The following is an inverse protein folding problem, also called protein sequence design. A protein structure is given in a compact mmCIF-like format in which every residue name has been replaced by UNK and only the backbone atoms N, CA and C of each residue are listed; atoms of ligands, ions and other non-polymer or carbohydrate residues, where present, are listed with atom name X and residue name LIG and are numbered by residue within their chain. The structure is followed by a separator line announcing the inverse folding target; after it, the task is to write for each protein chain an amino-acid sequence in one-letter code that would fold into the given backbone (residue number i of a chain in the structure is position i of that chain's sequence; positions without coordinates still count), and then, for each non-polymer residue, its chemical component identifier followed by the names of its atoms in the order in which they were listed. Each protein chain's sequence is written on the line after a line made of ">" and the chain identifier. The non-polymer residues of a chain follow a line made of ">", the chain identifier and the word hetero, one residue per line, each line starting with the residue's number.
data_IF_170648760399
#
_entry.id   IF_170648760399
#
_cell.length_a   1.000
_cell.length_b   1.000
_cell.length_c   1.000
_cell.angle_alpha   90.00
_cell.angle_beta   90.00
_cell.angle_gamma   90.00
#
_symmetry.space_group_name_H-M   'P 1'
#
loop_
_entity.id
_entity.type
_entity.pdbx_description
1 polymer ?
#
# COMPACT_ATOMS: atom_id res chain seq x y z
N UNK A 1 -29.56 8.80 41.56
CA UNK A 1 -28.56 7.80 40.76
C UNK A 1 -28.45 8.30 39.25
N UNK A 2 -28.14 9.36 39.34
CA UNK A 2 -27.64 10.08 38.11
C UNK A 2 -26.61 9.45 36.86
N UNK A 3 -26.85 8.22 36.44
CA UNK A 3 -25.87 8.00 35.08
C UNK A 3 -26.09 8.49 34.10
N UNK A 4 -26.06 9.33 33.57
CA UNK A 4 -25.88 10.06 32.17
C UNK A 4 -24.81 9.48 31.60
N UNK A 5 -24.59 9.08 30.58
CA UNK A 5 -23.77 8.38 29.70
C UNK A 5 -22.75 10.00 29.17
N UNK A 6 -21.92 10.42 29.74
CA UNK A 6 -20.98 11.28 29.32
C UNK A 6 -20.42 11.31 27.43
N UNK A 7 -19.84 12.04 27.06
CA UNK A 7 -20.60 12.36 25.97
C UNK A 7 -19.27 11.80 25.35
N UNK A 8 -19.43 10.76 23.83
CA UNK A 8 -18.77 10.77 22.76
C UNK A 8 -19.46 10.85 21.06
N UNK A 9 -20.01 11.88 21.27
CA UNK A 9 -20.62 12.19 19.54
C UNK A 9 -20.47 13.45 19.18
N UNK A 10 -19.32 14.61 20.11
CA UNK A 10 -19.46 16.03 19.38
C UNK A 10 -17.86 16.22 19.07
N UNK A 11 -17.10 15.15 19.34
CA UNK A 11 -15.82 16.20 18.76
C UNK A 11 -15.33 14.96 17.05
N UNK A 12 -16.63 15.30 16.62
CA UNK A 12 -16.35 15.12 14.59
C UNK A 12 -15.96 16.86 14.26
N UNK A 13 -14.76 16.93 15.10
CA UNK A 13 -14.11 18.68 14.74
C UNK A 13 -14.66 18.50 12.48
N UNK A 14 -15.22 19.33 12.49
CA UNK A 14 -15.57 19.93 10.74
C UNK A 14 -14.07 20.05 10.40
N UNK A 15 -13.72 18.81 9.54
CA UNK A 15 -12.85 19.17 8.82
C UNK A 15 -13.45 19.89 7.60
N UNK A 16 -12.88 21.23 7.66
CA UNK A 16 -13.49 21.88 6.75
C UNK A 16 -12.82 21.14 5.13
N UNK A 17 -13.85 20.68 4.42
CA UNK A 17 -13.52 20.53 2.93
C UNK A 17 -13.48 21.49 2.12
N UNK A 18 -11.76 21.65 2.61
CA UNK A 18 -11.22 22.49 1.44
C UNK A 18 -10.93 21.56 -0.05
N UNK A 19 -11.56 22.95 -1.23
CA UNK A 19 -11.37 21.51 -2.44
C UNK A 19 -10.36 20.62 -2.67
N UNK A 20 -10.12 19.50 -2.93
CA UNK A 20 -8.97 18.75 -3.04
C UNK A 20 -8.17 19.50 -3.96
N UNK A 21 -6.90 20.08 -3.74
CA UNK A 21 -5.64 20.36 -4.33
C UNK A 21 -5.73 19.73 -5.84
N UNK A 22 -5.67 20.26 -6.79
CA UNK A 22 -4.99 19.58 -7.89
C UNK A 22 -3.58 19.70 -8.10
N UNK A 23 -2.80 18.17 -7.98
CA UNK A 23 -1.29 18.98 -8.43
C UNK A 23 -1.40 18.31 -9.98
N UNK A 24 -0.48 18.85 -10.60
CA UNK A 24 -0.05 19.08 -11.83
C UNK A 24 0.78 17.47 -12.14
N UNK A 25 0.76 16.71 -12.91
CA UNK A 25 1.95 15.75 -13.55
C UNK A 25 2.47 16.60 -14.96
N UNK A 26 3.30 17.10 -14.55
CA UNK A 26 4.12 17.26 -16.21
C UNK A 26 5.51 16.31 -16.35
N UNK A 27 4.80 15.76 -17.75
CA UNK A 27 5.51 14.46 -18.54
C UNK A 27 5.97 15.21 -19.83
N UNK A 28 7.23 14.73 -20.50
CA UNK A 28 7.56 15.29 -21.64
C UNK A 28 7.23 13.46 -22.58
N UNK A 29 6.63 13.94 -23.74
CA UNK A 29 6.73 12.44 -24.49
C UNK A 29 7.15 12.25 -25.77
N UNK A 30 8.03 11.59 -26.44
CA UNK A 30 8.46 11.71 -27.88
C UNK A 30 6.73 11.27 -28.67
N UNK A 31 7.38 11.81 -30.02
CA UNK A 31 5.67 12.01 -30.59
C UNK A 31 5.29 10.15 -30.78
N UNK A 32 6.04 9.15 -30.98
CA UNK A 32 5.74 7.79 -31.35
C UNK A 32 5.16 7.44 -29.70
N UNK A 33 5.52 8.07 -28.78
CA UNK A 33 4.66 7.32 -27.45
C UNK A 33 3.46 8.34 -26.86
N UNK A 34 3.22 9.35 -27.50
CA UNK A 34 2.34 10.43 -27.67
C UNK A 34 1.11 9.40 -28.96
N UNK A 35 1.45 9.34 -30.02
CA UNK A 35 0.57 8.50 -31.09
C UNK A 35 0.17 7.19 -30.56
N UNK A 36 1.09 5.85 -29.57
CA UNK A 36 0.63 5.11 -29.42
C UNK A 36 -0.38 5.05 -28.15
N UNK A 37 -0.08 6.62 -26.80
CA UNK A 37 -0.95 6.21 -25.94
C UNK A 37 -2.38 6.92 -26.32
N UNK A 38 -2.50 7.73 -27.50
CA UNK A 38 -3.86 8.21 -28.30
C UNK A 38 -4.64 6.84 -28.86
N UNK A 39 -3.70 6.29 -29.21
CA UNK A 39 -4.57 4.59 -30.02
C UNK A 39 -4.69 3.92 -29.06
N UNK A 40 -4.36 3.74 -27.96
CA UNK A 40 -4.62 3.09 -26.25
C UNK A 40 -5.83 3.81 -25.65
N UNK A 41 -6.00 5.28 -26.22
CA UNK A 41 -7.28 5.42 -25.44
C UNK A 41 -8.61 5.49 -26.40
N UNK A 42 -8.24 5.68 -27.82
CA UNK A 42 -9.40 5.94 -28.37
C UNK A 42 -9.89 4.40 -28.73
N UNK A 43 -8.71 3.19 -28.29
CA UNK A 43 -9.82 1.92 -28.36
C UNK A 43 -10.50 1.87 -27.07
N UNK A 44 -10.48 2.18 -26.24
CA UNK A 44 -11.49 2.03 -24.91
C UNK A 44 -12.35 3.45 -24.35
N UNK A 45 -12.44 3.97 -25.56
CA UNK A 45 -13.65 4.86 -26.12
C UNK A 45 -12.96 6.56 -25.32
N UNK A 46 -11.98 6.66 -24.63
CA UNK A 46 -11.77 7.97 -23.77
C UNK A 46 -10.82 8.62 -24.44
N UNK A 47 -10.61 9.66 -23.51
CA UNK A 47 -9.98 10.89 -23.36
C UNK A 47 -8.24 10.36 -23.34
N UNK A 48 -7.27 10.92 -24.15
CA UNK A 48 -5.71 10.64 -23.73
C UNK A 48 -5.57 11.07 -21.93
N UNK A 49 -6.25 12.24 -21.77
CA UNK A 49 -6.09 12.59 -20.79
C UNK A 49 -6.08 11.61 -19.17
N UNK A 50 -7.75 11.22 -19.71
CA UNK A 50 -8.14 10.13 -18.89
C UNK A 50 -7.18 8.41 -18.80
N UNK A 51 -7.09 8.52 -20.17
CA UNK A 51 -6.19 7.00 -20.15
C UNK A 51 -4.63 7.34 -19.54
N UNK A 52 -4.10 8.53 -19.66
CA UNK A 52 -2.85 8.08 -18.82
C UNK A 52 -2.83 8.39 -17.71
N UNK A 53 -4.65 8.98 -16.94
CA UNK A 53 -4.17 9.13 -15.26
C UNK A 53 -4.67 7.86 -15.06
N UNK A 54 -5.99 7.07 -15.35
CA UNK A 54 -6.43 5.62 -14.98
C UNK A 54 -5.18 4.93 -15.28
N UNK A 55 -4.31 4.55 -16.69
CA UNK A 55 -3.17 3.78 -16.37
C UNK A 55 -1.99 3.72 -15.58
N UNK A 56 -1.24 5.41 -15.16
CA UNK A 56 -0.63 5.64 -14.32
C UNK A 56 -1.24 5.14 -12.73
N UNK A 57 -2.29 5.47 -12.34
CA UNK A 57 -2.91 5.19 -11.47
C UNK A 57 -3.22 3.51 -10.96
N UNK A 58 -3.22 2.60 -11.84
CA UNK A 58 -3.52 1.16 -12.19
C UNK A 58 -2.01 0.76 -11.73
N UNK A 59 -1.00 1.03 -12.74
CA UNK A 59 0.67 0.72 -12.29
C UNK A 59 0.78 1.14 -11.18
N UNK A 60 0.92 2.06 -10.57
CA UNK A 60 1.20 2.59 -9.36
C UNK A 60 0.40 1.46 -8.06
N UNK A 61 -0.74 1.79 -8.09
CA UNK A 61 -1.43 0.13 -7.19
C UNK A 61 -0.50 -1.02 -7.28
N UNK A 62 -0.48 -1.51 -8.65
CA UNK A 62 0.33 -3.02 -8.76
C UNK A 62 1.48 -2.68 -8.16
N UNK A 63 2.27 -1.70 -8.56
CA UNK A 63 4.06 -1.43 -7.73
C UNK A 63 3.70 -1.74 -6.20
N UNK A 64 2.92 -0.93 -5.63
CA UNK A 64 2.49 -0.35 -4.53
C UNK A 64 2.09 -1.98 -3.91
N UNK A 65 1.40 -3.10 -4.35
CA UNK A 65 1.25 -4.02 -3.74
C UNK A 65 1.86 -5.37 -4.30
N UNK A 66 3.09 -5.31 -5.11
CA UNK A 66 3.88 -6.21 -5.22
C UNK A 66 5.06 -5.67 -4.37
N UNK A 67 4.73 -4.94 -3.83
CA UNK A 67 6.28 -4.85 -2.59
C UNK A 67 5.45 -4.58 -1.17
N UNK A 68 3.99 -4.44 -1.01
CA UNK A 68 4.34 -4.09 0.64
C UNK A 68 2.88 -5.23 0.83
N UNK A 69 2.78 -5.95 -0.19
CA UNK A 69 1.69 -7.04 0.06
C UNK A 69 2.38 -8.70 -0.36
N UNK A 70 2.27 -9.63 0.86
CA UNK A 70 2.63 -10.79 1.08
C UNK A 70 1.05 -11.60 0.62
N UNK A 71 0.98 -12.10 -0.83
CA UNK A 71 -0.15 -13.05 -0.74
C UNK A 71 0.27 -14.61 -0.44
N UNK A 72 -0.50 -14.92 0.24
CA UNK A 72 -0.36 -16.06 0.88
C UNK A 72 -1.20 -17.31 0.18
N UNK A 73 -1.18 -18.35 -0.19
CA UNK A 73 -1.94 -19.52 -0.04
C UNK A 73 -2.78 -20.12 0.50
N UNK A 74 -3.54 -20.96 0.97
CA UNK A 74 -4.50 -21.38 2.08
C UNK A 74 -3.67 -21.90 2.70
N UNK A 75 -2.78 -23.07 2.36
CA UNK A 75 -1.75 -23.65 2.72
C UNK A 75 -0.53 -22.86 3.50
N UNK A 76 -0.03 -21.65 3.20
CA UNK A 76 0.67 -21.05 3.73
C UNK A 76 0.35 -20.23 4.64
N UNK A 77 -0.85 -19.53 4.27
CA UNK A 77 -1.96 -18.99 5.75
C UNK A 77 -2.02 -19.59 6.59
N UNK A 78 -2.46 -20.88 6.84
CA UNK A 78 -2.64 -21.89 7.65
C UNK A 78 -1.71 -21.92 8.42
N UNK A 79 -0.19 -22.23 7.74
CA UNK A 79 1.49 -22.03 8.68
C UNK A 79 1.58 -20.81 9.08
N UNK A 80 0.70 -19.91 8.89
CA UNK A 80 1.54 -18.49 9.08
C UNK A 80 0.48 -18.22 10.42
N UNK A 81 -0.57 -18.54 10.10
CA UNK A 81 -1.39 -18.25 11.31
C UNK A 81 -0.81 -19.19 12.51
N UNK A 82 -0.63 -20.60 12.24
CA UNK A 82 -0.40 -21.38 13.69
C UNK A 82 0.71 -20.93 14.56
N UNK A 83 2.25 -20.11 13.42
CA UNK A 83 3.55 -19.75 13.91
C UNK A 83 3.08 -18.53 14.48
N UNK A 84 1.94 -18.13 14.20
CA UNK A 84 1.62 -16.45 15.12
C UNK A 84 0.78 -17.29 17.07
N UNK A 85 -0.12 -17.88 16.85
CA UNK A 85 -0.89 -18.40 17.22
C UNK A 85 -0.36 -19.53 18.33
N UNK A 86 0.76 -19.95 18.05
CA UNK A 86 1.58 -20.84 18.73
C UNK A 86 2.76 -20.80 18.55
N UNK A 87 3.53 -19.95 18.82
CA UNK A 87 4.95 -19.40 18.46
C UNK A 87 6.23 -20.75 18.67
N UNK A 88 6.66 -21.15 17.99
CA UNK A 88 7.49 -22.52 18.10
C UNK A 88 8.78 -21.62 18.72
N UNK A 89 9.39 -22.43 19.97
CA UNK A 89 10.94 -21.85 19.98
C UNK A 89 12.03 -21.86 18.93
N UNK A 90 12.76 -20.98 19.03
CA UNK A 90 14.04 -20.46 18.18
C UNK A 90 14.75 -21.72 18.61
N UNK A 91 15.27 -22.44 17.27
CA UNK A 91 16.27 -23.37 17.11
C UNK A 91 17.77 -22.54 17.05
N UNK A 92 18.45 -23.68 17.70
CA UNK A 92 20.11 -23.55 18.21
C UNK A 92 20.66 -22.54 16.96
N UNK A 93 20.30 -22.56 15.80
CA UNK A 93 21.52 -21.96 14.92
C UNK A 93 20.70 -20.27 15.29
N UNK A 94 18.85 -20.35 14.59
CA UNK A 94 19.01 -18.46 15.27
C UNK A 94 19.00 -18.20 16.72
N UNK A 95 19.25 -18.54 17.39
CA UNK A 95 19.80 -18.17 18.99
C UNK A 95 21.39 -18.18 18.87
N UNK A 96 21.96 -18.69 18.33
CA UNK A 96 23.79 -18.17 17.80
C UNK A 96 23.55 -17.29 16.80
N UNK A 97 22.91 -17.18 15.82
CA UNK A 97 23.04 -15.72 15.11
C UNK A 97 22.38 -14.68 15.87
N UNK A 98 20.94 -14.82 16.59
CA UNK A 98 21.08 -13.73 17.77
C UNK A 98 21.98 -13.23 18.29
N UNK A 99 22.81 -14.11 18.89
CA UNK A 99 23.85 -13.94 19.59
C UNK A 99 24.94 -12.87 18.86
N UNK A 100 25.44 -13.22 17.83
CA UNK A 100 26.41 -12.81 17.01
C UNK A 100 25.79 -11.49 16.16
N UNK A 101 24.78 -10.93 16.51
CA UNK A 101 24.37 -9.89 15.79
C UNK A 101 24.24 -8.80 16.94
N UNK A 102 24.01 -9.37 18.49
CA UNK A 102 23.99 -8.27 19.37
C UNK A 102 25.41 -7.88 19.95
N UNK A 103 26.62 -8.95 19.27
CA UNK A 103 28.15 -8.90 19.53
C UNK A 103 28.38 -7.61 18.78
N UNK A 104 27.90 -7.54 17.29
CA UNK A 104 27.90 -6.66 16.17
C UNK A 104 27.53 -5.34 16.58
N UNK A 105 26.40 -5.23 17.50
CA UNK A 105 25.80 -4.09 17.38
C UNK A 105 26.14 -2.93 18.70
N UNK A 106 27.10 -3.95 19.83
CA UNK A 106 27.00 -3.62 20.89
C UNK A 106 29.00 -2.91 20.53
N UNK A 107 29.30 -2.93 19.47
CA UNK A 107 30.31 -1.46 19.15
C UNK A 107 30.36 -0.66 18.24
#
# INVERSE_FOLDING_TARGET
>A
MDHAPVGIAEERARVATRPPRRERLEARLSLDQKALLERAAALEGRSLTDFVVASAQAAAMETIQRYEVITLTARDSLAFAEAIIHPPAPNERLRAAAHRHRQLIAE
#
